data_IF_369223336242
#
_entry.id   IF_369223336242
#
_cell.length_a   1.000
_cell.length_b   1.000
_cell.length_c   1.000
_cell.angle_alpha   90.00
_cell.angle_beta   90.00
_cell.angle_gamma   90.00
#
_symmetry.space_group_name_H-M   'P 1'
#
loop_
_entity.id
_entity.type
_entity.pdbx_description
1 polymer ?
#
# COMPACT_ATOMS: atom_id res chain seq x y z
N UNK A 1 10.50 -2.46 -1.90
CA UNK A 1 10.09 -1.43 -1.76
C UNK A 1 8.92 -0.68 -3.18
N UNK A 2 10.20 -0.66 -4.05
CA UNK A 2 9.58 -0.39 -5.73
C UNK A 2 9.26 -1.04 -6.15
N UNK A 3 9.00 -2.39 -6.48
CA UNK A 3 8.13 -3.18 -6.95
C UNK A 3 6.90 -3.25 -6.38
N UNK A 4 6.93 -3.47 -5.07
CA UNK A 4 5.21 -3.51 -4.27
C UNK A 4 4.54 -1.74 -4.62
N UNK A 5 5.27 -0.46 -5.03
CA UNK A 5 4.59 0.32 -5.63
C UNK A 5 4.40 0.25 -6.89
N UNK A 6 4.91 -0.34 -7.83
CA UNK A 6 4.98 -0.73 -9.38
C UNK A 6 3.68 -1.51 -9.49
N UNK A 7 3.32 -2.77 -8.45
CA UNK A 7 2.12 -3.30 -8.59
C UNK A 7 0.64 -2.61 -8.06
N UNK A 8 0.75 -1.86 -7.40
CA UNK A 8 -0.33 -0.92 -7.39
C UNK A 8 -0.70 -0.18 -8.74
N UNK A 9 0.74 0.42 -9.15
CA UNK A 9 0.68 1.15 -10.16
C UNK A 9 0.29 0.87 -11.70
N UNK A 10 0.38 -1.09 -11.75
CA UNK A 10 0.26 -1.37 -12.93
C UNK A 10 -1.33 -2.02 -12.35
N UNK A 11 -1.88 -2.05 -11.67
CA UNK A 11 -3.55 -2.48 -10.80
C UNK A 11 -4.49 -1.18 -11.23
N UNK A 12 -3.84 0.25 -10.68
CA UNK A 12 -4.30 1.32 -10.95
C UNK A 12 -4.68 1.27 -12.30
N UNK A 13 -3.73 1.09 -13.14
CA UNK A 13 -3.59 1.31 -14.47
C UNK A 13 -4.80 0.11 -15.17
N UNK A 14 -4.73 -0.81 -14.96
CA UNK A 14 -5.61 -1.72 -15.43
C UNK A 14 -6.88 -1.52 -15.11
N UNK A 15 -7.34 -0.90 -13.89
CA UNK A 15 -8.54 -0.25 -13.04
C UNK A 15 -8.64 1.06 -13.92
N UNK A 16 -7.85 2.05 -14.92
CA UNK A 16 -8.54 2.54 -14.98
C UNK A 16 -8.51 3.90 -14.34
N UNK A 17 -7.66 4.18 -12.95
CA UNK A 17 -7.55 4.90 -11.74
C UNK A 17 -6.07 5.32 -12.21
N UNK A 18 -6.31 6.91 -12.37
CA UNK A 18 -5.01 8.02 -12.47
C UNK A 18 -4.23 7.56 -11.33
N UNK A 19 -3.04 7.87 -11.99
CA UNK A 19 -1.77 8.03 -10.91
C UNK A 19 -0.98 9.32 -11.25
N UNK A 20 -0.29 9.96 -10.39
CA UNK A 20 0.16 11.52 -10.60
C UNK A 20 1.61 11.11 -10.23
N UNK A 21 1.99 10.52 -9.26
CA UNK A 21 3.26 10.52 -8.91
C UNK A 21 4.03 8.98 -8.57
N UNK A 22 5.15 8.74 -8.86
CA UNK A 22 5.70 7.65 -8.47
C UNK A 22 6.76 7.31 -7.45
N UNK A 23 7.12 8.08 -6.37
CA UNK A 23 8.23 8.13 -5.36
C UNK A 23 9.38 7.36 -4.70
N UNK A 24 10.30 7.55 -4.95
CA UNK A 24 11.14 7.35 -3.72
C UNK A 24 11.62 8.14 -2.84
N UNK A 25 11.43 7.58 -1.72
CA UNK A 25 12.15 8.48 -0.25
C UNK A 25 10.64 9.23 -0.36
N UNK A 26 12.02 10.14 1.38
CA UNK A 26 10.49 10.66 2.06
C UNK A 26 11.31 12.12 1.99
N UNK A 27 10.88 13.30 2.38
CA UNK A 27 11.19 14.81 2.74
C UNK A 27 11.55 15.49 1.12
N UNK A 28 11.84 16.53 1.15
CA UNK A 28 11.84 17.87 0.10
C UNK A 28 12.56 16.25 -1.05
N UNK A 29 11.56 16.78 -2.29
CA UNK A 29 11.87 16.93 -3.81
C UNK A 29 13.33 17.04 -4.04
N UNK A 30 14.26 16.18 -4.56
CA UNK A 30 15.47 16.45 -5.37
C UNK A 30 15.37 16.45 -7.03
N UNK A 31 14.78 15.09 -7.15
CA UNK A 31 15.01 15.35 -8.41
C UNK A 31 13.47 14.87 -8.75
N UNK A 32 13.06 15.26 -10.37
CA UNK A 32 11.72 14.56 -10.66
C UNK A 32 11.46 14.98 -12.60
N UNK A 33 11.13 13.93 -12.99
CA UNK A 33 10.93 13.75 -14.46
C UNK A 33 9.59 13.31 -14.27
N UNK A 34 8.86 13.80 -15.37
CA UNK A 34 7.82 13.74 -15.93
C UNK A 34 7.81 12.54 -17.51
N UNK A 35 7.16 11.60 -16.85
CA UNK A 35 7.19 10.66 -17.75
C UNK A 35 5.29 10.14 -18.35
N UNK A 36 5.07 10.98 -19.62
CA UNK A 36 3.91 10.81 -20.04
C UNK A 36 2.95 12.00 -18.45
N UNK A 37 2.12 10.89 -18.23
CA UNK A 37 0.72 11.52 -17.43
C UNK A 37 1.31 10.98 -15.41
N UNK A 38 2.50 10.20 -15.49
CA UNK A 38 3.32 10.13 -14.37
C UNK A 38 4.37 10.81 -14.01
N UNK A 39 4.40 11.66 -12.90
CA UNK A 39 5.56 12.12 -12.38
C UNK A 39 6.61 10.88 -11.20
N UNK A 40 7.79 10.95 -11.83
CA UNK A 40 8.54 9.97 -10.93
C UNK A 40 9.61 10.99 -10.25
N UNK A 41 9.58 10.99 -9.10
CA UNK A 41 10.12 11.81 -8.06
C UNK A 41 11.44 10.88 -6.91
N UNK A 42 12.42 11.51 -7.09
CA UNK A 42 13.28 11.41 -6.03
C UNK A 42 13.08 12.46 -4.95
N UNK A 43 13.45 11.52 -3.73
CA UNK A 43 13.59 12.56 -2.33
C UNK A 43 15.00 12.26 -1.64
N UNK A 44 14.77 13.23 -0.69
CA UNK A 44 16.53 13.68 0.00
C UNK A 44 16.65 12.18 1.12
N UNK A 45 15.76 11.84 1.53
CA UNK A 45 15.80 10.45 2.27
C UNK A 45 14.91 9.14 1.86
N UNK A 46 16.47 8.19 1.54
CA UNK A 46 16.24 7.07 0.56
C UNK A 46 15.10 6.19 1.70
N UNK A 47 14.00 6.15 2.49
CA UNK A 47 13.35 5.58 2.85
C UNK A 47 12.34 5.52 2.74
N UNK A 48 11.73 4.15 1.78
CA UNK A 48 10.30 4.08 1.80
C UNK A 48 10.40 4.45 0.25
N UNK A 49 9.21 3.69 -0.61
CA UNK A 49 8.57 4.68 -1.76
C UNK A 49 7.01 4.57 -1.81
N UNK A 50 6.18 5.17 -2.50
CA UNK A 50 4.98 5.51 -2.62
C UNK A 50 4.59 5.83 -4.16
N UNK A 51 3.14 5.70 -3.99
CA UNK A 51 2.24 5.60 -5.33
C UNK A 51 1.38 6.65 -5.17
N UNK A 52 1.12 7.80 -5.90
CA UNK A 52 -0.33 8.53 -5.87
C UNK A 52 -1.15 8.34 -6.48
N UNK A 53 -2.23 7.63 -5.99
CA UNK A 53 -3.30 7.31 -6.89
C UNK A 53 -4.84 8.22 -7.15
N UNK A 54 -5.35 8.82 -7.70
CA UNK A 54 -6.82 9.55 -7.35
C UNK A 54 -7.73 8.80 -6.11
N UNK A 55 -7.59 9.24 -5.63
CA UNK A 55 -8.28 8.17 -4.30
C UNK A 55 -9.74 9.06 -4.44
N UNK A 56 -10.52 9.54 -5.33
CA UNK A 56 -11.72 9.50 -5.79
C UNK A 56 -12.04 9.13 -6.51
N UNK A 57 -11.56 9.03 -7.96
CA UNK A 57 -11.43 7.42 -8.67
C UNK A 57 -11.72 6.08 -8.41
N UNK A 58 -10.54 6.06 -7.44
CA UNK A 58 -10.33 4.92 -7.08
C UNK A 58 -11.79 4.54 -6.11
N UNK A 59 -12.17 5.24 -5.18
CA UNK A 59 -13.39 5.10 -4.47
C UNK A 59 -14.82 5.18 -5.23
N UNK A 60 -15.12 5.65 -6.50
CA UNK A 60 -15.79 5.41 -7.38
C UNK A 60 -16.18 4.10 -8.70
N UNK A 61 -14.86 3.11 -8.08
CA UNK A 61 -14.57 1.95 -9.11
C UNK A 61 -15.39 0.88 -8.14
N UNK A 62 -16.03 -0.71 -8.66
CA UNK A 62 -16.60 -1.03 -7.77
C UNK A 62 -15.68 -2.05 -7.12
N UNK A 63 -15.96 -2.51 -5.76
CA UNK A 63 -14.81 -2.74 -5.14
C UNK A 63 -14.27 -4.03 -5.40
N UNK A 64 -14.87 -5.02 -6.01
CA UNK A 64 -13.35 -5.72 -6.75
C UNK A 64 -12.00 -4.93 -7.39
N UNK A 65 -12.43 -3.62 -7.94
CA UNK A 65 -11.35 -2.94 -8.46
C UNK A 65 -10.55 -2.44 -7.65
N UNK A 66 -11.09 -2.16 -6.76
CA UNK A 66 -10.29 -1.35 -5.59
C UNK A 66 -9.53 -2.63 -4.85
N UNK A 67 -10.12 -2.93 -4.64
CA UNK A 67 -9.58 -4.62 -3.57
C UNK A 67 -8.08 -4.56 -4.55
N UNK A 68 -8.49 -5.22 -5.99
CA UNK A 68 -6.82 -5.26 -6.89
C UNK A 68 -6.20 -4.07 -6.89
N UNK A 69 -6.07 -3.10 -7.03
CA UNK A 69 -5.44 -1.98 -6.55
C UNK A 69 -4.50 -2.21 -5.67
N UNK A 70 -5.19 -2.67 -4.21
CA UNK A 70 -4.78 -2.68 -3.07
C UNK A 70 -4.09 -3.58 -2.77
N UNK A 71 -4.44 -4.85 -3.68
CA UNK A 71 -3.84 -6.14 -3.65
C UNK A 71 -2.49 -6.52 -4.32
N UNK A 72 -2.15 -5.14 -5.47
CA UNK A 72 -1.23 -5.00 -6.26
C UNK A 72 0.04 -5.12 -6.35
N UNK A 73 0.39 -3.96 -5.14
CA UNK A 73 1.46 -4.23 -4.34
C UNK A 73 1.91 -5.82 -3.79
N UNK A 74 0.93 -6.12 -3.37
CA UNK A 74 1.36 -7.62 -2.51
C UNK A 74 1.15 -9.07 -3.75
N UNK A 75 0.78 -8.63 -4.91
CA UNK A 75 1.34 -9.46 -5.65
C UNK A 75 1.98 -9.51 -6.46
N UNK A 76 2.66 -8.05 -6.64
CA UNK A 76 3.45 -7.93 -7.33
C UNK A 76 5.37 -8.44 -6.20
N UNK A 77 4.72 -8.35 -4.75
CA UNK A 77 6.08 -8.51 -3.86
C UNK A 77 5.97 -10.03 -3.76
N UNK A 78 5.16 -10.75 -4.24
CA UNK A 78 4.57 -12.67 -4.21
C UNK A 78 5.32 -12.83 -5.49
N UNK A 79 5.16 -12.33 -6.56
CA UNK A 79 5.48 -13.07 -7.73
C UNK A 79 7.62 -12.67 -7.67
N UNK A 80 7.71 -11.67 -7.39
CA UNK A 80 9.19 -11.59 -7.20
C UNK A 80 9.91 -12.17 -6.21
N UNK A 81 9.15 -12.43 -5.00
CA UNK A 81 9.46 -13.44 -3.63
C UNK A 81 9.64 -14.44 -4.19
N UNK A 82 8.74 -15.26 -5.03
CA UNK A 82 8.58 -16.78 -5.29
C UNK A 82 9.84 -16.69 -6.85
N UNK A 83 9.79 -15.66 -7.67
CA UNK A 83 10.74 -16.05 -9.04
C UNK A 83 11.94 -16.07 -8.50
N UNK A 84 12.20 -15.28 -7.64
CA UNK A 84 13.86 -15.39 -6.79
C UNK A 84 13.85 -16.24 -5.39
N UNK A 85 13.56 -16.75 -5.48
CA UNK A 85 12.97 -17.89 -4.34
C UNK A 85 14.97 -18.35 -3.52
N UNK A 86 14.90 -18.62 -2.17
CA UNK A 86 16.20 -18.88 -2.25
C UNK A 86 17.21 -17.61 -1.62
N UNK A 87 16.94 -16.26 -2.43
CA UNK A 87 17.65 -15.56 -2.38
C UNK A 87 17.43 -14.28 -1.48
N UNK A 88 18.25 -13.37 -0.91
CA UNK A 88 17.76 -12.24 -0.14
C UNK A 88 16.69 -11.43 -0.55
N UNK A 89 16.72 -11.05 -1.47
CA UNK A 89 15.96 -10.15 -2.44
C UNK A 89 14.58 -11.23 -2.56
N UNK A 90 14.47 -12.30 -2.78
CA UNK A 90 13.07 -13.14 -2.68
C UNK A 90 12.82 -13.11 -1.36
N UNK A 91 12.99 -13.40 -0.13
CA UNK A 91 13.27 -13.52 1.19
C UNK A 91 12.09 -11.98 1.71
N UNK A 92 12.94 -10.84 0.91
CA UNK A 92 12.66 -9.58 1.47
C UNK A 92 11.27 -9.72 0.69
N UNK A 93 11.04 -9.56 -0.43
CA UNK A 93 10.11 -9.45 -1.00
C UNK A 93 8.98 -10.43 -0.47
N UNK A 94 8.93 -11.33 -0.22
CA UNK A 94 7.76 -12.19 0.66
C UNK A 94 7.67 -11.40 1.93
N UNK A 95 8.80 -11.11 2.59
CA UNK A 95 8.44 -10.91 3.95
C UNK A 95 7.40 -9.01 3.43
N UNK A 96 7.96 -8.43 2.77
CA UNK A 96 7.24 -7.19 2.60
C UNK A 96 5.97 -7.44 2.30
N UNK A 97 5.31 -8.34 1.52
CA UNK A 97 4.29 -9.01 1.26
C UNK A 97 3.26 -9.48 1.92
N UNK A 98 3.87 -10.24 3.39
CA UNK A 98 3.31 -10.86 4.28
C UNK A 98 2.64 -9.78 5.41
N UNK A 99 3.86 -8.83 5.63
CA UNK A 99 3.51 -7.45 6.70
C UNK A 99 2.32 -6.89 5.60
N UNK A 100 2.10 -6.94 4.54
CA UNK A 100 1.04 -5.53 4.04
C UNK A 100 0.38 -6.45 3.67
N UNK A 101 -0.32 -7.81 4.43
CA UNK A 101 -1.32 -8.62 3.91
C UNK A 101 -2.20 -8.35 5.88
N UNK A 102 -1.79 -7.99 6.40
CA UNK A 102 -1.66 -7.76 7.75
C UNK A 102 -2.38 -6.36 8.02
N UNK A 103 -4.11 -6.46 8.61
CA UNK A 103 -4.40 -5.42 8.81
C UNK A 103 -4.38 -4.11 9.60
N UNK A 104 -3.40 -3.59 9.58
CA UNK A 104 -2.28 -2.91 10.53
C UNK A 104 -2.23 -1.58 9.20
N UNK A 105 -2.38 -0.53 10.44
CA UNK A 105 -2.94 1.09 9.94
C UNK A 105 -2.00 1.39 8.21
N UNK A 106 -2.27 1.82 7.75
CA UNK A 106 -2.24 2.23 6.61
C UNK A 106 -1.28 1.24 5.99
N UNK A 107 -1.35 -0.16 6.20
CA UNK A 107 -1.11 -1.41 5.62
C UNK A 107 -2.12 -1.59 4.09
N UNK A 108 -2.01 -2.60 3.31
CA UNK A 108 -2.86 -2.75 1.93
C UNK A 108 -4.08 -3.58 2.73
N UNK A 109 -3.44 -4.29 3.65
CA UNK A 109 -4.78 -5.30 4.42
C UNK A 109 -5.39 -4.66 4.47
N UNK A 110 -4.94 -3.45 5.47
CA UNK A 110 -6.16 -2.53 6.34
C UNK A 110 -6.90 -1.78 5.19
N UNK A 111 -6.12 -1.30 4.09
CA UNK A 111 -7.03 -0.79 3.24
C UNK A 111 -8.20 -1.34 2.47
N UNK A 112 -7.79 -2.69 2.54
CA UNK A 112 -8.35 -3.42 2.43
C UNK A 112 -9.82 -3.83 2.63
N UNK A 113 -9.43 -4.20 4.11
CA UNK A 113 -10.50 -4.43 5.35
C UNK A 113 -11.29 -3.25 5.23
N UNK A 114 -10.72 -2.37 4.96
CA UNK A 114 -11.76 -0.68 4.56
C UNK A 114 -12.56 -0.62 3.77
N UNK A 115 -11.91 -1.08 2.23
CA UNK A 115 -13.00 -1.60 0.91
C UNK A 115 -14.24 -2.32 1.49
N UNK A 116 -13.76 -3.70 2.09
CA UNK A 116 -15.03 -4.74 2.34
C UNK A 116 -16.01 -4.00 3.40
N UNK A 117 -15.36 -3.41 4.50
CA UNK A 117 -16.33 -2.61 5.51
C UNK A 117 -17.23 -1.80 4.93
N UNK A 118 -17.39 -0.73 3.87
CA UNK A 118 -17.96 0.15 3.14
C UNK A 118 -18.59 -0.42 2.29
N UNK A 119 -18.46 -1.84 2.23
CA UNK A 119 -19.40 -2.43 0.97
C UNK A 119 -20.09 -3.23 1.44
N UNK A 120 -19.67 -3.74 2.87
CA UNK A 120 -20.99 -4.64 3.69
C UNK A 120 -21.98 -3.59 4.37
N UNK A 121 -21.70 -2.53 4.70
CA UNK A 121 -22.46 -1.58 5.35
C UNK A 121 -23.32 -0.61 4.40
N UNK A 122 -22.98 -1.19 3.52
CA UNK A 122 -23.59 -0.47 2.40
C UNK A 122 -24.21 1.43 2.36
N UNK A 123 -23.28 1.75 3.56
CA UNK A 123 -23.20 3.48 3.79
C UNK A 123 -21.95 4.00 4.32
N UNK A 124 -21.78 4.85 3.92
CA UNK A 124 -20.85 6.10 4.28
C UNK A 124 -20.90 6.31 5.75
N UNK A 125 -20.37 5.61 6.65
CA UNK A 125 -20.65 6.21 7.93
C UNK A 125 -19.20 6.42 8.68
N UNK A 126 -19.09 7.57 8.74
CA UNK A 126 -18.08 8.56 9.08
C UNK A 126 -17.45 7.52 10.36
N UNK A 127 -18.45 7.39 11.17
CA UNK A 127 -17.94 6.70 12.56
C UNK A 127 -17.38 5.22 12.65
N UNK A 128 -17.80 4.66 11.63
CA UNK A 128 -17.15 3.52 11.73
C UNK A 128 -16.03 3.52 10.75
N UNK A 129 -16.05 3.75 10.07
CA UNK A 129 -14.20 4.74 9.39
C UNK A 129 -13.45 5.00 10.42
N UNK A 130 -13.96 6.17 10.68
CA UNK A 130 -13.00 5.95 12.16
C UNK A 130 -12.94 4.71 13.65
N UNK A 131 -13.89 4.29 13.77
CA UNK A 131 -13.79 2.98 14.59
C UNK A 131 -12.67 1.98 13.95
N UNK A 132 -12.85 2.01 12.71
CA UNK A 132 -12.03 0.82 11.97
C UNK A 132 -10.75 1.51 12.12
N UNK A 133 -10.39 3.31 11.61
CA UNK A 133 -9.20 3.48 11.37
C UNK A 133 -8.37 3.52 12.80
N UNK A 134 -9.24 4.13 14.23
CA UNK A 134 -8.51 3.59 15.42
C UNK A 134 -7.94 2.77 16.21
N UNK A 135 -8.84 1.69 15.51
CA UNK A 135 -8.74 -0.10 16.16
C UNK A 135 -7.51 -0.53 15.44
N UNK A 136 -7.35 -0.25 14.24
CA UNK A 136 -6.43 -0.86 13.28
C UNK A 136 -4.73 0.42 13.66
N UNK A 137 -4.79 1.59 14.18
CA UNK A 137 -3.95 2.52 14.45
C UNK A 137 -3.30 1.52 16.16
N UNK A 138 -4.52 1.26 16.88
CA UNK A 138 -3.69 0.97 18.19
C UNK A 138 -3.16 -0.69 18.21
N UNK A 139 -4.10 -1.56 17.48
CA UNK A 139 -3.38 -2.83 17.03
C UNK A 139 -1.91 -3.14 16.99
N UNK A 140 -1.84 -1.57 15.46
CA UNK A 140 0.24 -1.20 15.38
C UNK A 140 0.70 -1.20 16.53
N UNK A 141 -0.41 0.11 17.20
CA UNK A 141 0.53 0.52 18.53
C UNK A 141 1.77 -0.59 19.68
N UNK A 142 0.23 -1.43 19.76
CA UNK A 142 0.36 -2.79 20.80
C UNK A 142 1.51 -3.71 19.93
N UNK A 143 1.35 -4.20 18.50
CA UNK A 143 2.08 -4.82 18.21
C UNK A 143 3.81 -4.44 18.03
N UNK A 144 3.91 -2.70 17.71
CA UNK A 144 5.28 -2.23 17.84
C UNK A 144 5.88 -2.12 19.76
N UNK A 145 4.64 -1.86 20.43
CA UNK A 145 5.24 -1.84 22.02
C UNK A 145 6.08 -3.60 21.76
N UNK A 146 5.06 -4.48 21.49
CA UNK A 146 5.17 -6.20 22.00
C UNK A 146 6.56 -6.42 21.06
N UNK A 147 6.69 -5.89 20.33
CA UNK A 147 8.46 -5.96 19.56
C UNK A 147 9.62 -5.62 20.13
N UNK A 148 9.00 -4.26 20.68
CA UNK A 148 10.47 -3.53 21.47
C UNK A 148 10.42 -4.29 22.90
N UNK A 149 9.47 -4.76 23.39
CA UNK A 149 9.78 -5.74 24.50
C UNK A 149 10.39 -7.07 24.36
N UNK A 150 10.32 -7.61 23.21
CA UNK A 150 10.90 -8.80 22.77
C UNK A 150 12.56 -8.38 22.73
N UNK A 151 13.13 -7.53 22.10
CA UNK A 151 14.40 -7.58 22.03
C UNK A 151 15.04 -6.41 22.78
N UNK A 152 14.16 -5.85 24.11
CA UNK A 152 14.82 -5.25 25.26
C UNK A 152 14.94 -6.69 26.38
#
# INVERSE_FOLDING_TARGET
MIIHELGHLVAARICKVPASELGLGLGPKLVSVQLGSIRFSLRALPLGSFVRLDGTALRARAMKYQLFVHLGGIIFNLIAGLATYGTIFGWVNLLIAAGNVLPLYQHDGWKCGLVMMRALLQRKSQPVEWAFTFSGGFVSLVIAWAVIRLIS
#
